data_IF_823683999938
#
_entry.id   IF_823683999938
#
_cell.length_a   1.000
_cell.length_b   1.000
_cell.length_c   1.000
_cell.angle_alpha   90.00
_cell.angle_beta   90.00
_cell.angle_gamma   90.00
#
_symmetry.space_group_name_H-M   'P 1'
#
loop_
_entity.id
_entity.type
_entity.pdbx_description
1 polymer ?
#
# COMPACT_ATOMS: atom_id res chain seq x y z
N UNK A 1 11.32 -6.89 -9.16
CA UNK A 1 10.66 -5.25 -9.33
C UNK A 1 9.07 -5.83 -9.39
N UNK A 2 8.68 -6.97 -9.94
CA UNK A 2 7.41 -7.31 -10.76
C UNK A 2 6.50 -8.16 -9.75
N UNK A 3 7.45 -8.40 -8.27
CA UNK A 3 5.99 -8.69 -7.35
C UNK A 3 5.93 -7.11 -6.83
N UNK A 4 6.97 -6.66 -6.63
CA UNK A 4 6.58 -5.00 -5.65
C UNK A 4 5.58 -4.24 -6.91
N UNK A 5 5.40 -3.92 -8.11
CA UNK A 5 4.16 -3.46 -8.55
C UNK A 5 2.52 -4.25 -8.61
N UNK A 6 2.72 -5.50 -8.13
CA UNK A 6 2.04 -6.38 -8.08
C UNK A 6 1.29 -5.73 -6.36
N UNK A 7 2.51 -5.26 -5.68
CA UNK A 7 1.93 -4.74 -4.22
C UNK A 7 1.51 -3.26 -4.49
N UNK A 8 2.22 -2.86 -5.48
CA UNK A 8 1.22 -1.20 -5.25
C UNK A 8 -0.25 -1.24 -6.16
N UNK A 9 -0.29 -2.05 -6.96
CA UNK A 9 -1.39 -2.35 -7.95
C UNK A 9 -2.72 -2.38 -6.34
N UNK A 10 -2.47 -3.51 -5.64
CA UNK A 10 -3.49 -4.11 -5.38
C UNK A 10 -3.39 -2.64 -3.60
N UNK A 11 -2.47 -2.01 -3.90
CA UNK A 11 -2.90 -0.96 -2.42
C UNK A 11 -3.94 -0.12 -3.48
N UNK A 12 -3.79 0.17 -4.98
CA UNK A 12 -4.62 0.88 -5.36
C UNK A 12 -5.94 0.88 -5.62
N UNK A 13 -6.13 -0.64 -5.50
CA UNK A 13 -7.46 -1.44 -5.95
C UNK A 13 -8.37 -0.86 -4.96
N UNK A 14 -7.59 -1.67 -3.29
CA UNK A 14 -8.03 -0.77 -2.03
C UNK A 14 -8.42 0.29 -1.67
N UNK A 15 -7.89 1.21 -2.55
CA UNK A 15 -8.05 2.71 -2.46
C UNK A 15 -9.29 3.07 -2.91
N UNK A 16 -10.02 2.27 -4.09
CA UNK A 16 -11.03 2.71 -4.97
C UNK A 16 -11.78 1.83 -4.22
N UNK A 17 -11.90 0.40 -3.64
CA UNK A 17 -12.82 -0.22 -3.22
C UNK A 17 -12.17 -0.62 -1.85
N UNK A 18 -12.63 -0.68 -0.42
CA UNK A 18 -12.02 -1.14 0.75
C UNK A 18 -12.74 -2.38 0.78
N UNK A 19 -13.59 -2.94 -0.21
CA UNK A 19 -13.83 -4.62 0.21
C UNK A 19 -13.54 -5.21 -1.20
N UNK A 20 -12.63 -4.88 -1.73
CA UNK A 20 -11.98 -5.21 -2.76
C UNK A 20 -11.36 -6.65 -2.55
N UNK A 21 -11.85 -7.88 -3.05
CA UNK A 21 -11.50 -9.12 -3.18
C UNK A 21 -10.19 -9.25 -4.20
N UNK A 22 -8.51 -9.34 -2.87
CA UNK A 22 -7.06 -9.28 -4.21
C UNK A 22 -6.27 -10.61 -3.61
N UNK A 23 -5.79 -11.07 -4.52
CA UNK A 23 -5.02 -12.15 -4.23
C UNK A 23 -3.12 -11.74 -3.95
N UNK A 24 -2.95 -12.11 -2.45
CA UNK A 24 -1.51 -12.05 -1.92
C UNK A 24 -0.66 -12.34 -3.44
N UNK A 25 0.48 -11.44 -3.79
CA UNK A 25 1.21 -11.54 -4.79
C UNK A 25 1.73 -12.54 -5.56
N UNK A 26 2.67 -13.17 -3.56
CA UNK A 26 3.36 -14.42 -3.41
C UNK A 26 2.52 -15.63 -3.51
N UNK A 27 1.79 -15.97 -2.57
CA UNK A 27 1.31 -17.35 -2.20
C UNK A 27 0.14 -17.28 -2.77
N UNK A 28 -0.86 -16.26 -3.61
CA UNK A 28 -1.53 -16.44 -4.54
C UNK A 28 -3.14 -16.57 -3.57
N UNK A 29 -3.40 -16.52 -2.18
CA UNK A 29 -4.74 -16.81 -1.53
C UNK A 29 -5.02 -15.02 -1.18
N UNK A 30 -6.21 -15.13 -0.79
CA UNK A 30 -6.92 -13.64 -0.60
C UNK A 30 -7.43 -13.53 0.83
N UNK A 31 -6.25 -13.26 1.40
CA UNK A 31 -6.47 -12.71 2.90
C UNK A 31 -5.27 -12.00 3.31
N UNK A 32 -5.65 -10.62 2.74
CA UNK A 32 -4.87 -10.03 3.08
C UNK A 32 -5.07 -8.94 3.77
N UNK A 33 -4.58 -8.22 4.92
CA UNK A 33 -4.68 -6.73 6.13
C UNK A 33 -4.12 -6.05 5.40
N UNK A 34 -5.00 -4.83 5.53
CA UNK A 34 -4.57 -3.51 4.79
C UNK A 34 -4.31 -2.54 6.55
N UNK A 35 -3.35 -1.81 6.98
CA UNK A 35 -3.28 -1.20 8.14
C UNK A 35 -2.41 0.27 7.56
N UNK A 36 -3.05 1.35 7.36
CA UNK A 36 -2.76 2.70 7.37
C UNK A 36 -2.10 3.72 8.71
N UNK A 37 -0.65 4.12 8.26
CA UNK A 37 -0.48 4.38 9.61
C UNK A 37 -0.14 6.72 9.16
N UNK A 38 -0.65 7.18 10.00
CA UNK A 38 -0.02 8.41 9.51
C UNK A 38 1.35 9.09 10.20
N UNK A 39 2.11 9.84 9.14
CA UNK A 39 3.36 10.59 9.97
C UNK A 39 2.57 11.54 10.78
N UNK A 40 1.38 12.26 10.64
CA UNK A 40 1.36 13.35 11.63
C UNK A 40 -0.60 12.81 12.16
N UNK A 41 -0.81 12.96 13.19
CA UNK A 41 -2.09 12.47 13.83
C UNK A 41 -2.59 13.39 13.36
N UNK A 42 -2.57 14.96 13.35
CA UNK A 42 -3.27 16.22 12.83
C UNK A 42 -3.45 16.07 11.45
N UNK A 43 -2.51 15.43 10.09
CA UNK A 43 -2.41 15.09 9.23
C UNK A 43 -3.71 13.72 8.82
N UNK A 44 -3.94 13.24 9.14
CA UNK A 44 -3.79 10.90 9.04
C UNK A 44 -4.80 10.99 8.26
N UNK A 45 -5.45 11.99 6.82
CA UNK A 45 -5.72 11.61 5.85
C UNK A 45 -5.43 12.79 4.69
N UNK A 46 -3.89 13.07 5.23
CA UNK A 46 -3.12 13.73 3.97
C UNK A 46 -1.51 12.50 3.55
N UNK A 47 -0.89 12.35 4.26
CA UNK A 47 0.61 11.41 4.48
C UNK A 47 0.88 10.33 5.05
N UNK A 48 0.72 9.35 4.80
CA UNK A 48 1.58 8.44 5.56
C UNK A 48 2.04 6.80 4.80
N UNK A 49 2.56 5.80 6.02
CA UNK A 49 2.83 4.66 5.81
C UNK A 49 1.06 3.64 5.79
N UNK A 50 1.48 2.65 4.40
CA UNK A 50 0.34 1.90 4.14
C UNK A 50 1.03 0.20 3.78
N UNK A 51 0.66 -0.53 5.11
CA UNK A 51 1.22 -1.45 5.12
C UNK A 51 0.04 -2.84 4.55
N UNK A 52 1.00 -3.50 3.75
CA UNK A 52 -0.06 -4.41 3.16
C UNK A 52 0.63 -6.01 3.97
N UNK A 53 -0.19 -6.64 4.44
CA UNK A 53 0.03 -8.06 5.03
C UNK A 53 -0.76 -9.07 4.41
N UNK A 54 0.09 -10.26 4.52
CA UNK A 54 -0.99 -11.50 4.08
C UNK A 54 -0.43 -12.73 4.92
N UNK A 55 -1.75 -12.77 5.57
CA UNK A 55 -2.08 -13.64 6.99
C UNK A 55 -1.86 -14.98 6.91
N UNK A 56 -2.01 -15.70 5.62
CA UNK A 56 -0.89 -16.84 5.31
C UNK A 56 -0.15 -17.05 5.15
N UNK A 57 0.80 -16.29 4.39
CA UNK A 57 2.00 -16.27 4.37
C UNK A 57 3.14 -15.51 5.24
N UNK A 58 2.48 -14.32 5.62
CA UNK A 58 3.49 -13.36 6.81
C UNK A 58 4.36 -12.52 5.99
N UNK A 59 4.50 -12.59 3.98
CA UNK A 59 4.87 -11.40 4.11
C UNK A 59 3.78 -10.22 3.96
N UNK A 60 4.88 -9.27 3.76
CA UNK A 60 3.94 -7.98 3.75
C UNK A 60 5.04 -6.90 3.02
N UNK A 61 4.25 -5.69 3.08
CA UNK A 61 4.91 -4.60 1.63
C UNK A 61 4.46 -3.50 2.48
N UNK A 62 5.30 -2.40 2.66
CA UNK A 62 5.24 -1.02 2.55
C UNK A 62 5.44 -0.24 1.85
N UNK A 63 3.79 0.79 1.41
CA UNK A 63 3.49 1.73 0.54
C UNK A 63 3.51 2.90 1.14
N UNK A 64 3.90 4.05 0.60
CA UNK A 64 3.53 5.24 0.70
C UNK A 64 2.54 5.79 0.64
N UNK A 65 1.64 6.07 1.24
CA UNK A 65 0.01 6.37 0.96
C UNK A 65 -0.32 8.16 0.63
N UNK A 66 -0.07 8.71 -0.36
CA UNK A 66 -0.76 10.08 -0.99
C UNK A 66 -0.01 11.71 -0.31
N UNK A 67 -0.56 12.26 -1.51
CA UNK A 67 0.13 13.11 -2.17
C UNK A 67 1.53 13.16 -1.72
N UNK A 68 2.62 12.81 -2.84
CA UNK A 68 3.81 12.93 -2.99
C UNK A 68 3.96 14.19 -2.74
N UNK A 69 5.16 15.01 -2.10
CA UNK A 69 5.18 15.95 -2.43
C UNK A 69 5.76 16.78 -3.54
N UNK A 70 5.35 18.04 -4.04
CA UNK A 70 5.07 18.72 -5.42
C UNK A 70 6.94 18.49 -5.60
N UNK A 71 7.80 18.21 -5.00
CA UNK A 71 9.18 18.06 -5.48
C UNK A 71 9.73 17.18 -5.37
N UNK A 72 8.86 16.10 -4.87
CA UNK A 72 9.09 14.41 -5.41
C UNK A 72 9.83 14.03 -6.70
N UNK A 73 9.15 14.45 -7.88
CA UNK A 73 9.64 14.42 -9.10
C UNK A 73 10.73 15.06 -9.45
N UNK A 74 11.22 16.02 -8.53
CA UNK A 74 12.35 16.86 -9.00
C UNK A 74 13.66 16.45 -8.24
N UNK A 75 13.66 15.67 -7.56
CA UNK A 75 14.86 14.70 -7.15
C UNK A 75 15.39 13.33 -7.31
N UNK A 76 14.67 13.12 -8.30
CA UNK A 76 14.60 11.76 -9.28
C UNK A 76 14.96 12.13 -10.80
N UNK A 77 15.47 13.19 -11.48
CA UNK A 77 15.70 13.48 -12.28
C UNK A 77 17.33 14.12 -12.49
#
# INVERSE_FOLDING_TARGET
MEERKKWIDIVEKFRNDINVIVNCPHCKKEDLVIKDVAFNDNEINKVGERFIECLICGKFEIVLYRKPPENWYLKNI
#
